data_IF_986941543384
#
_entry.id   IF_986941543384
#
_cell.length_a   1.000
_cell.length_b   1.000
_cell.length_c   1.000
_cell.angle_alpha   90.00
_cell.angle_beta   90.00
_cell.angle_gamma   90.00
#
_symmetry.space_group_name_H-M   'P 1'
#
loop_
_entity.id
_entity.type
_entity.pdbx_description
1 polymer ?
#
# COMPACT_ATOMS: atom_id res chain seq x y z
N UNK A 1 8.19 -25.25 7.92
CA UNK A 1 7.38 -25.44 8.50
C UNK A 1 6.27 -26.03 7.49
N UNK A 2 5.61 -24.55 6.99
CA UNK A 2 4.70 -24.43 6.06
C UNK A 2 4.57 -24.56 4.61
N UNK A 3 5.83 -25.24 4.28
CA UNK A 3 5.97 -25.74 2.61
C UNK A 3 5.46 -25.10 1.79
N UNK A 4 5.76 -23.99 1.66
CA UNK A 4 5.68 -23.07 0.60
C UNK A 4 4.31 -22.20 0.46
N UNK A 5 4.08 -22.21 1.63
CA UNK A 5 3.02 -20.89 1.92
C UNK A 5 3.62 -19.67 1.91
N UNK A 6 3.50 -18.73 1.12
CA UNK A 6 4.46 -17.27 0.82
C UNK A 6 3.91 -16.53 1.62
N UNK A 7 4.70 -15.84 2.76
CA UNK A 7 4.39 -13.71 3.06
C UNK A 7 3.77 -14.62 4.04
N UNK A 8 3.97 -15.68 5.03
CA UNK A 8 3.44 -16.22 6.02
C UNK A 8 4.53 -16.31 7.27
N UNK A 9 4.34 -15.49 8.04
CA UNK A 9 5.36 -16.11 8.87
C UNK A 9 5.12 -15.94 10.59
N UNK A 10 5.54 -16.69 10.94
CA UNK A 10 5.57 -17.23 12.90
C UNK A 10 6.75 -16.43 13.60
N UNK A 11 6.52 -15.54 14.57
CA UNK A 11 7.49 -15.15 15.39
C UNK A 11 8.12 -16.46 16.65
N UNK A 12 9.02 -16.68 16.31
CA UNK A 12 9.51 -17.46 17.41
C UNK A 12 9.86 -16.29 18.89
N UNK A 13 10.14 -16.80 19.80
CA UNK A 13 10.29 -16.40 21.22
C UNK A 13 11.01 -14.78 21.28
N UNK A 14 12.44 -14.82 20.46
CA UNK A 14 12.52 -12.83 20.66
C UNK A 14 12.23 -12.57 20.10
N UNK A 15 11.18 -12.98 18.76
CA UNK A 15 10.38 -11.99 17.85
C UNK A 15 8.82 -11.45 17.91
N UNK A 16 8.17 -12.67 18.87
CA UNK A 16 6.80 -11.91 19.48
C UNK A 16 7.46 -11.31 20.80
N UNK A 17 8.29 -11.76 21.80
CA UNK A 17 8.87 -10.83 22.71
C UNK A 17 8.49 -9.07 22.75
N UNK A 18 9.32 -8.78 21.36
CA UNK A 18 9.91 -7.47 20.88
C UNK A 18 8.48 -7.22 20.31
N UNK A 19 7.94 -8.12 19.26
CA UNK A 19 6.29 -7.24 18.91
C UNK A 19 5.65 -6.99 20.00
N UNK A 20 5.39 -7.68 20.84
CA UNK A 20 4.49 -7.60 22.23
C UNK A 20 5.23 -6.35 23.03
N UNK A 21 6.43 -6.06 23.20
CA UNK A 21 6.83 -4.63 23.27
C UNK A 21 6.86 -3.59 23.07
N UNK A 22 6.92 -3.38 21.40
CA UNK A 22 6.31 -2.30 20.72
C UNK A 22 4.86 -2.10 20.90
N UNK A 23 3.80 -3.51 20.96
CA UNK A 23 2.48 -2.96 20.97
C UNK A 23 2.11 -2.45 22.34
N UNK A 24 2.56 -3.07 23.59
CA UNK A 24 2.61 -2.43 25.02
C UNK A 24 3.08 -1.04 25.28
N UNK A 25 4.47 -0.53 24.23
CA UNK A 25 4.87 0.78 24.74
C UNK A 25 3.70 1.93 23.20
N UNK A 26 3.42 1.33 22.37
CA UNK A 26 2.62 2.09 21.42
C UNK A 26 1.26 2.23 22.18
N UNK A 27 0.45 1.20 22.88
CA UNK A 27 -0.83 1.37 23.28
C UNK A 27 -0.16 2.47 24.72
N UNK A 28 0.47 2.48 25.71
CA UNK A 28 0.73 3.41 27.16
C UNK A 28 0.72 4.63 26.09
N UNK A 29 1.83 4.89 25.07
CA UNK A 29 1.95 6.21 24.42
C UNK A 29 0.53 6.79 23.89
N UNK A 30 -0.41 6.17 23.18
CA UNK A 30 -0.96 6.55 22.05
C UNK A 30 -2.90 6.72 22.94
N UNK A 31 -2.86 5.67 24.38
CA UNK A 31 -4.00 5.40 24.46
C UNK A 31 -3.95 5.92 26.36
N UNK A 32 -3.23 5.25 27.16
CA UNK A 32 -3.19 5.26 28.42
C UNK A 32 -3.12 6.70 28.81
N UNK A 33 -1.79 7.42 27.92
CA UNK A 33 -1.13 9.09 28.56
C UNK A 33 -1.90 9.74 28.24
N UNK A 34 -3.06 9.91 27.68
CA UNK A 34 -4.08 10.75 27.26
C UNK A 34 -5.95 10.29 27.46
N UNK A 35 -6.43 11.42 28.31
CA UNK A 35 -7.63 11.62 28.76
C UNK A 35 -8.68 11.32 27.56
N UNK A 36 -8.23 11.88 26.30
CA UNK A 36 -9.14 12.08 25.20
C UNK A 36 -9.08 11.45 23.89
N UNK A 37 -8.49 10.06 24.68
CA UNK A 37 -7.85 8.60 23.37
C UNK A 37 -8.40 7.34 24.07
N UNK A 38 -9.44 6.79 23.28
CA UNK A 38 -9.94 5.39 23.74
C UNK A 38 -9.88 4.12 23.14
N UNK A 39 -9.35 2.87 23.68
CA UNK A 39 -9.24 1.92 22.57
C UNK A 39 -10.42 1.55 22.56
N UNK A 40 -10.40 0.52 21.26
CA UNK A 40 -11.62 -0.63 20.63
C UNK A 40 -10.63 -1.90 20.44
N UNK A 41 -11.40 -2.69 20.37
CA UNK A 41 -11.37 -3.83 19.79
C UNK A 41 -12.46 -4.41 18.84
N UNK A 42 -12.41 -3.90 17.03
CA UNK A 42 -13.11 -4.75 16.68
C UNK A 42 -13.33 -6.07 15.96
N UNK A 43 -14.13 -6.40 15.66
CA UNK A 43 -13.95 -7.80 14.82
C UNK A 43 -13.26 -7.83 13.24
N UNK A 44 -12.61 -9.22 13.32
CA UNK A 44 -11.87 -9.07 11.81
C UNK A 44 -12.96 -9.40 10.87
N UNK A 45 -14.11 -9.98 11.28
CA UNK A 45 -15.37 -10.09 10.21
C UNK A 45 -16.05 -9.56 10.38
N UNK A 46 -16.18 -8.69 9.15
CA UNK A 46 -16.98 -7.45 9.11
C UNK A 46 -18.22 -7.65 8.31
N UNK A 47 -19.67 -6.76 8.23
CA UNK A 47 -20.64 -7.44 7.42
C UNK A 47 -19.88 -6.68 6.00
N UNK A 48 -20.23 -7.40 4.89
CA UNK A 48 -19.59 -6.71 3.50
C UNK A 48 -19.92 -5.85 3.11
N UNK A 49 -21.07 -4.69 3.50
CA UNK A 49 -21.32 -3.24 3.04
C UNK A 49 -20.63 -2.07 3.60
N UNK A 50 -19.88 -2.66 5.24
CA UNK A 50 -18.60 -2.39 4.95
C UNK A 50 -17.77 -1.88 4.26
N UNK A 51 -17.26 -3.17 3.68
CA UNK A 51 -15.67 -3.11 2.32
C UNK A 51 -16.69 -2.38 1.11
N UNK A 52 -17.45 -2.43 0.87
CA UNK A 52 -18.02 -1.76 -0.31
C UNK A 52 -18.54 -0.45 -0.35
N UNK A 53 -18.89 -0.10 1.32
CA UNK A 53 -19.46 1.47 1.47
C UNK A 53 -17.38 2.43 1.54
N UNK A 54 -16.59 1.84 2.09
CA UNK A 54 -15.17 1.75 1.62
C UNK A 54 -14.49 1.95 0.49
N UNK A 55 -14.84 1.34 -0.57
CA UNK A 55 -14.81 0.73 -1.90
C UNK A 55 -13.56 -0.40 -1.91
N UNK A 56 -13.26 -0.99 -0.69
CA UNK A 56 -12.38 -1.81 -1.18
C UNK A 56 -12.50 -3.12 -1.90
N UNK A 57 -14.02 -3.26 -1.75
CA UNK A 57 -14.23 -4.31 -2.92
C UNK A 57 -14.21 -3.92 -4.01
N UNK A 58 -14.57 -2.97 -4.66
CA UNK A 58 -14.70 -2.24 -6.00
C UNK A 58 -12.87 -1.75 -6.48
N UNK A 59 -11.78 -0.82 -5.81
CA UNK A 59 -10.60 -0.45 -5.66
C UNK A 59 -9.42 -1.18 -5.07
N UNK A 60 -9.45 -1.70 -4.39
CA UNK A 60 -8.84 -2.44 -3.86
C UNK A 60 -8.02 -3.35 -4.69
N UNK A 61 -7.71 -3.28 -5.85
CA UNK A 61 -7.08 -3.84 -6.43
C UNK A 61 -5.71 -3.83 -7.08
N UNK A 62 -4.67 -4.84 -7.56
CA UNK A 62 -3.58 -4.93 -8.10
C UNK A 62 -3.73 -5.13 -9.60
N UNK A 63 -2.98 -4.31 -10.42
CA UNK A 63 -3.00 -5.03 -11.95
C UNK A 63 -1.88 -5.48 -12.17
N UNK A 64 -1.88 -7.12 -12.38
CA UNK A 64 -1.15 -8.16 -12.64
C UNK A 64 -1.10 -8.45 -14.01
N UNK A 65 0.20 -8.86 -14.16
CA UNK A 65 0.78 -9.48 -15.27
C UNK A 65 1.72 -10.43 -15.52
N UNK A 66 1.73 -11.37 -16.42
CA UNK A 66 2.23 -12.61 -16.47
C UNK A 66 3.25 -12.56 -17.34
N UNK A 67 4.48 -13.10 -17.50
CA UNK A 67 5.56 -13.19 -17.95
C UNK A 67 4.89 -14.68 -18.65
N UNK A 68 4.71 -14.85 -20.26
CA UNK A 68 4.27 -16.11 -20.87
C UNK A 68 5.67 -17.44 -20.35
N UNK A 69 6.83 -16.66 -20.93
CA UNK A 69 8.31 -17.35 -20.71
C UNK A 69 8.89 -18.14 -19.75
N UNK A 70 8.44 -16.56 -18.77
CA UNK A 70 9.19 -17.25 -17.13
C UNK A 70 8.13 -17.61 -16.21
N UNK A 71 6.79 -17.96 -16.85
CA UNK A 71 6.29 -18.00 -16.12
C UNK A 71 5.72 -17.54 -14.28
N UNK A 72 6.20 -16.65 -14.52
CA UNK A 72 6.17 -15.46 -13.31
C UNK A 72 5.34 -14.73 -13.31
N UNK A 73 4.56 -14.28 -12.55
CA UNK A 73 3.68 -12.77 -12.20
C UNK A 73 3.72 -11.47 -11.88
N UNK A 74 3.76 -10.55 -12.13
CA UNK A 74 4.24 -9.12 -11.78
C UNK A 74 3.16 -8.20 -11.36
N UNK A 75 3.14 -7.13 -10.74
CA UNK A 75 2.51 -5.77 -10.82
C UNK A 75 2.73 -5.11 -11.57
N UNK A 76 1.75 -4.81 -12.82
CA UNK A 76 2.05 -3.94 -14.28
C UNK A 76 2.79 -2.40 -13.56
N UNK A 77 2.26 -2.20 -13.09
CA UNK A 77 2.57 -0.40 -12.59
C UNK A 77 4.22 -0.63 -12.35
N UNK A 78 4.21 -1.49 -11.26
CA UNK A 78 5.33 -1.49 -10.74
C UNK A 78 6.51 -2.18 -11.43
N UNK A 79 6.25 -2.50 -12.84
CA UNK A 79 7.43 -2.61 -13.88
C UNK A 79 7.66 -1.59 -14.64
N UNK A 80 6.38 -0.78 -14.80
CA UNK A 80 6.32 0.87 -15.18
C UNK A 80 7.53 1.42 -14.13
N UNK A 81 7.27 2.01 -12.50
CA UNK A 81 8.19 2.47 -12.11
C UNK A 81 9.16 2.08 -12.20
N UNK A 82 10.04 0.71 -12.27
CA UNK A 82 11.21 0.03 -12.19
C UNK A 82 11.83 0.48 -13.39
N UNK A 83 11.00 0.89 -14.70
CA UNK A 83 11.58 1.28 -15.69
C UNK A 83 12.02 3.14 -15.71
N UNK A 84 10.84 3.30 -15.14
CA UNK A 84 11.39 4.90 -14.60
C UNK A 84 12.24 4.93 -13.60
N UNK A 85 12.31 4.51 -12.57
CA UNK A 85 13.46 4.51 -11.82
C UNK A 85 15.28 4.12 -12.67
N UNK A 86 15.08 3.39 -13.19
CA UNK A 86 16.19 3.11 -14.56
C UNK A 86 16.41 4.14 -15.26
N UNK A 87 15.66 5.26 -15.62
CA UNK A 87 15.90 6.29 -16.05
C UNK A 87 16.22 7.44 -15.07
N UNK A 88 15.78 7.15 -13.75
CA UNK A 88 16.55 7.96 -12.95
C UNK A 88 17.88 7.64 -12.39
N UNK A 89 17.86 6.89 -12.17
CA UNK A 89 19.26 6.70 -12.52
C UNK A 89 20.61 6.67 -13.64
N UNK A 90 19.90 7.00 -14.41
CA UNK A 90 20.84 7.64 -15.67
C UNK A 90 20.99 9.41 -15.70
N UNK A 91 19.89 9.83 -14.73
CA UNK A 91 20.23 11.25 -14.12
C UNK A 91 21.27 11.99 -12.95
N UNK A 92 21.23 10.53 -11.98
CA UNK A 92 21.97 11.04 -10.86
C UNK A 92 23.97 10.63 -11.68
N UNK A 93 23.72 9.40 -12.75
CA UNK A 93 24.82 9.46 -13.07
C UNK A 93 25.59 10.58 -14.07
N UNK A 94 24.68 11.28 -14.55
CA UNK A 94 24.67 12.60 -15.56
C UNK A 94 25.33 13.88 -14.19
N UNK A 95 24.37 14.02 -13.51
CA UNK A 95 24.99 14.69 -12.13
C UNK A 95 26.13 14.50 -11.43
N UNK A 96 26.14 12.87 -11.19
CA UNK A 96 27.69 12.36 -10.58
C UNK A 96 28.64 12.94 -11.77
N UNK A 97 28.47 12.67 -12.88
CA UNK A 97 29.83 13.13 -14.13
C UNK A 97 29.93 14.94 -13.57
N UNK A 98 28.39 15.62 -13.98
CA UNK A 98 29.09 16.85 -13.62
C UNK A 98 29.44 17.69 -12.54
N UNK A 99 29.26 16.81 -11.23
CA UNK A 99 29.89 16.95 -9.87
C UNK A 99 31.51 16.96 -10.26
N UNK A 100 31.78 15.73 -10.88
CA UNK A 100 33.24 15.72 -10.87
C UNK A 100 33.83 16.62 -12.08
N UNK A 101 33.34 16.89 -12.61
CA UNK A 101 33.87 17.92 -13.94
C UNK A 101 34.02 19.72 -13.19
N UNK A 102 33.24 19.74 -12.40
CA UNK A 102 33.21 21.34 -11.99
C UNK A 102 33.00 21.54 -10.71
N UNK A 103 33.38 20.41 -9.99
CA UNK A 103 33.89 20.51 -8.62
C UNK A 103 33.05 21.37 -7.28
N UNK A 104 33.64 22.31 -6.74
CA UNK A 104 32.84 23.15 -5.71
C UNK A 104 31.70 24.30 -6.25
N UNK A 105 32.10 24.28 -7.32
CA UNK A 105 31.14 25.59 -8.69
C UNK A 105 30.40 24.99 -8.36
N UNK A 106 29.42 23.68 -8.41
CA UNK A 106 28.41 22.60 -9.31
C UNK A 106 27.28 23.32 -8.61
N UNK A 107 26.54 24.07 -9.36
CA UNK A 107 25.13 24.51 -9.34
C UNK A 107 24.17 23.18 -10.17
N UNK A 108 24.23 22.41 -8.96
CA UNK A 108 22.62 21.09 -9.06
C UNK A 108 21.61 21.57 -9.81
N UNK A 109 21.07 22.84 -9.05
CA UNK A 109 19.74 23.47 -9.75
C UNK A 109 19.66 23.86 -11.01
N UNK A 110 20.82 24.66 -11.15
CA UNK A 110 20.81 25.00 -12.40
C UNK A 110 21.14 24.25 -13.49
N UNK A 111 22.08 23.33 -13.36
CA UNK A 111 22.02 22.20 -13.54
C UNK A 111 20.67 21.16 -14.04
N UNK A 112 19.66 20.88 -13.83
CA UNK A 112 19.08 20.10 -13.54
C UNK A 112 17.88 20.76 -14.67
N UNK A 113 18.00 21.75 -14.09
CA UNK A 113 16.67 23.40 -14.90
C UNK A 113 17.29 23.32 -16.18
N UNK A 114 18.37 23.19 -16.98
CA UNK A 114 19.71 23.73 -17.85
C UNK A 114 20.07 22.79 -18.90
N UNK A 115 20.18 21.38 -18.38
CA UNK A 115 20.68 20.47 -19.28
C UNK A 115 19.50 19.65 -20.07
N UNK A 116 19.72 19.61 -21.27
CA UNK A 116 18.76 19.50 -21.81
C UNK A 116 18.16 17.84 -21.97
N UNK A 117 19.39 16.57 -21.33
CA UNK A 117 19.37 15.61 -21.70
C UNK A 117 18.49 15.48 -20.54
N UNK A 118 19.03 15.83 -19.27
CA UNK A 118 17.93 15.29 -18.22
C UNK A 118 16.33 16.29 -17.85
N UNK A 119 16.30 17.55 -18.67
CA UNK A 119 14.53 17.92 -18.84
C UNK A 119 14.72 17.12 -19.74
N UNK A 120 15.00 16.22 -21.07
CA UNK A 120 14.31 15.18 -21.74
C UNK A 120 13.75 13.81 -20.86
N UNK A 121 14.84 13.43 -20.26
CA UNK A 121 14.38 12.30 -19.46
C UNK A 121 13.41 12.52 -18.47
N UNK A 122 13.18 13.90 -17.57
CA UNK A 122 11.86 13.94 -16.71
C UNK A 122 11.07 14.49 -17.31
N UNK A 123 10.82 15.07 -18.66
CA UNK A 123 9.64 14.84 -19.23
C UNK A 123 9.57 13.33 -19.71
N UNK A 124 10.51 12.69 -20.22
CA UNK A 124 9.58 11.29 -20.45
C UNK A 124 9.00 10.29 -18.92
N UNK A 125 9.41 10.57 -18.05
CA UNK A 125 8.93 10.38 -16.94
C UNK A 125 7.67 10.75 -16.67
N UNK A 126 7.84 12.15 -16.66
CA UNK A 126 6.37 12.87 -15.99
C UNK A 126 5.52 12.54 -17.65
N UNK A 127 5.61 11.77 -18.15
CA UNK A 127 4.62 11.64 -19.35
C UNK A 127 4.60 10.31 -19.42
N UNK A 128 5.11 9.25 -18.59
CA UNK A 128 4.64 7.74 -18.33
C UNK A 128 3.87 7.82 -17.79
N UNK A 129 4.53 8.12 -16.38
CA UNK A 129 3.48 8.28 -15.14
C UNK A 129 2.48 8.81 -15.38
N UNK A 130 2.16 10.05 -15.89
CA UNK A 130 1.02 10.47 -16.04
C UNK A 130 -0.36 9.68 -16.81
N UNK A 131 0.35 8.94 -17.99
CA UNK A 131 0.00 8.32 -18.85
C UNK A 131 -0.43 6.68 -17.95
N UNK A 132 0.21 6.27 -16.76
CA UNK A 132 -0.20 5.28 -15.70
C UNK A 132 -0.99 5.97 -14.95
N UNK A 133 -1.42 6.77 -14.60
CA UNK A 133 -2.39 7.15 -13.48
C UNK A 133 -3.40 7.38 -14.08
N UNK A 134 -3.60 8.22 -15.09
CA UNK A 134 -4.81 8.19 -16.18
C UNK A 134 -5.42 6.81 -16.24
N UNK A 135 -4.88 5.52 -17.10
CA UNK A 135 -5.04 4.89 -17.30
C UNK A 135 -6.03 3.45 -15.95
N UNK A 136 -4.46 3.58 -15.12
CA UNK A 136 -5.20 2.85 -13.82
C UNK A 136 -6.50 3.66 -13.57
N UNK A 137 -6.93 5.41 -13.52
CA UNK A 137 -8.14 5.70 -12.76
C UNK A 137 -9.47 5.13 -13.20
N UNK A 138 -8.89 5.27 -14.98
CA UNK A 138 -9.90 4.51 -15.80
C UNK A 138 -10.28 3.43 -15.72
N UNK A 139 -9.61 2.44 -15.00
CA UNK A 139 -9.38 0.87 -15.72
C UNK A 139 -8.92 0.62 -16.65
N UNK A 140 -7.96 1.19 -17.41
CA UNK A 140 -8.21 0.89 -18.77
C UNK A 140 -6.54 0.18 -18.89
N UNK A 141 -7.14 -1.62 -18.39
CA UNK A 141 -6.12 -2.57 -18.10
C UNK A 141 -5.41 -2.60 -19.75
N UNK A 142 -5.61 -2.41 -20.93
CA UNK A 142 -5.51 -2.56 -22.44
C UNK A 142 -4.05 -1.31 -22.39
N UNK A 143 -4.47 -0.12 -22.04
CA UNK A 143 -3.64 0.85 -22.24
C UNK A 143 -2.19 0.58 -21.24
N UNK A 144 -2.75 0.11 -19.85
CA UNK A 144 -1.44 0.03 -18.94
C UNK A 144 -0.77 -1.59 -19.72
N UNK A 145 -1.02 -2.28 -20.38
CA UNK A 145 -0.37 -3.25 -21.25
C UNK A 145 0.32 -2.65 -22.95
N UNK A 146 0.00 -2.30 -23.19
CA UNK A 146 0.17 -1.15 -24.04
C UNK A 146 1.58 -0.65 -23.72
N UNK A 147 1.35 0.77 -23.12
CA UNK A 147 2.18 1.41 -22.21
C UNK A 147 3.74 0.29 -22.03
N UNK A 148 3.65 -1.50 -21.42
CA UNK A 148 4.78 -1.83 -21.38
C UNK A 148 5.38 -2.42 -22.38
N UNK A 149 4.49 -2.35 -23.34
CA UNK A 149 5.02 -3.08 -24.64
C UNK A 149 5.97 -1.88 -25.76
N UNK A 150 5.46 -0.91 -25.55
CA UNK A 150 5.74 0.58 -26.00
C UNK A 150 7.18 0.85 -25.98
N UNK A 151 7.20 0.16 -23.96
CA UNK A 151 8.00 1.48 -23.33
C UNK A 151 9.22 0.27 -23.79
N UNK A 152 9.07 -1.22 -24.01
CA UNK A 152 10.25 -2.76 -24.28
C UNK A 152 10.29 -2.71 -23.08
N UNK A 153 9.54 -3.09 -22.30
CA UNK A 153 9.86 -3.49 -20.90
C UNK A 153 10.06 -5.27 -21.00
N UNK A 154 11.48 -5.71 -20.13
CA UNK A 154 11.85 -7.03 -20.21
C UNK A 154 11.35 -7.44 -19.05
N UNK A 155 11.15 -8.52 -19.04
CA UNK A 155 11.25 -9.67 -17.81
C UNK A 155 12.20 -9.88 -16.78
N UNK A 156 12.34 -9.21 -15.79
CA UNK A 156 13.10 -9.20 -14.62
C UNK A 156 14.15 -10.13 -14.81
N UNK A 157 13.59 -11.65 -14.99
CA UNK A 157 14.19 -13.25 -14.38
C UNK A 157 14.61 -13.71 -16.48
N UNK A 158 13.36 -13.60 -17.24
CA UNK A 158 14.07 -14.10 -18.75
C UNK A 158 14.16 -13.48 -19.07
N UNK A 159 14.41 -12.19 -19.78
CA UNK A 159 14.69 -11.11 -20.47
C UNK A 159 13.49 -10.75 -21.70
N UNK A 160 12.55 -11.52 -21.82
CA UNK A 160 11.58 -11.84 -22.56
C UNK A 160 10.69 -10.66 -22.65
N UNK A 161 9.76 -10.28 -23.61
CA UNK A 161 8.73 -9.40 -23.79
C UNK A 161 7.45 -9.77 -24.06
N UNK A 162 7.43 -11.37 -23.43
CA UNK A 162 6.11 -11.77 -23.86
C UNK A 162 5.26 -12.10 -22.66
N UNK A 163 4.61 -10.75 -22.91
CA UNK A 163 3.67 -10.56 -21.66
C UNK A 163 1.91 -11.10 -22.09
N UNK A 164 1.32 -11.38 -21.06
CA UNK A 164 -0.36 -11.46 -21.21
C UNK A 164 -1.22 -10.13 -20.96
N UNK A 165 -1.92 -10.28 -21.17
CA UNK A 165 -3.21 -9.30 -20.59
C UNK A 165 -3.01 -8.69 -19.02
N UNK A 166 -3.28 -7.68 -19.06
CA UNK A 166 -3.15 -7.33 -17.52
C UNK A 166 -4.55 -7.60 -17.00
N UNK A 167 -4.35 -8.07 -15.64
CA UNK A 167 -5.90 -8.02 -14.96
C UNK A 167 -6.11 -7.52 -13.51
N UNK A 168 -7.06 -7.81 -13.38
CA UNK A 168 -6.86 -6.83 -11.68
C UNK A 168 -7.17 -8.13 -10.88
N UNK A 169 -6.88 -7.70 -9.61
CA UNK A 169 -6.68 -8.72 -8.55
C UNK A 169 -7.02 -8.33 -7.41
N UNK A 170 -8.00 -8.62 -6.64
CA UNK A 170 -8.61 -8.03 -5.63
C UNK A 170 -7.57 -8.59 -4.58
N UNK A 171 -7.23 -7.52 -3.65
CA UNK A 171 -6.03 -7.49 -2.46
C UNK A 171 -7.22 -8.02 -0.80
N UNK A 172 -8.39 -8.29 -0.84
CA UNK A 172 -9.41 -8.77 -0.21
C UNK A 172 -9.61 -10.20 -0.03
N UNK A 173 -9.14 -11.02 1.66
CA UNK A 173 -9.26 -12.24 1.27
C UNK A 173 -10.70 -12.36 2.12
N UNK A 174 -11.47 -13.45 1.04
CA UNK A 174 -12.75 -13.70 0.59
C UNK A 174 -12.80 -14.96 2.07
N UNK A 175 -13.70 -15.48 2.16
CA UNK A 175 -14.81 -16.57 3.09
C UNK A 175 -15.91 -16.96 2.85
N UNK A 176 -16.17 -17.57 3.60
CA UNK A 176 -18.19 -17.85 3.54
C UNK A 176 -18.45 -18.72 4.85
N UNK A 177 -19.49 -17.61 5.08
CA UNK A 177 -19.73 -17.92 6.56
C UNK A 177 -21.39 -18.62 6.35
N UNK A 178 -21.85 -19.81 6.64
CA UNK A 178 -22.51 -20.48 6.51
C UNK A 178 -22.75 -22.33 6.80
N UNK A 179 -23.41 -22.81 6.66
CA UNK A 179 -23.17 -24.42 7.11
C UNK A 179 -23.31 -25.37 5.45
N UNK A 180 -24.15 -24.34 4.50
CA UNK A 180 -23.98 -24.77 3.79
C UNK A 180 -23.52 -24.20 2.25
N UNK A 181 -23.41 -24.48 0.81
CA UNK A 181 -22.83 -23.63 -0.05
C UNK A 181 -23.61 -22.61 -0.71
N UNK A 182 -25.21 -23.33 -0.87
CA UNK A 182 -26.32 -22.49 -1.12
C UNK A 182 -26.37 -21.86 -0.46
N UNK A 183 -26.44 -21.70 0.74
CA UNK A 183 -26.85 -20.46 2.05
C UNK A 183 -25.84 -19.90 2.77
N UNK A 184 -24.63 -19.71 2.13
CA UNK A 184 -23.22 -19.27 2.75
C UNK A 184 -23.56 -17.95 2.29
N UNK A 185 -23.02 -16.83 2.95
CA UNK A 185 -22.92 -15.44 3.25
C UNK A 185 -21.19 -15.25 2.94
N UNK A 186 -20.76 -14.58 1.63
CA UNK A 186 -19.68 -14.18 1.14
C UNK A 186 -19.20 -13.40 2.26
N UNK A 187 -18.28 -13.16 3.03
CA UNK A 187 -17.47 -12.30 4.10
C UNK A 187 -15.76 -12.19 3.42
N UNK A 188 -15.53 -10.84 3.80
CA UNK A 188 -14.00 -10.68 3.96
C UNK A 188 -13.45 -10.63 5.25
N UNK A 189 -11.66 -10.90 5.45
CA UNK A 189 -10.92 -10.41 6.53
C UNK A 189 -10.30 -8.93 6.39
N UNK A 190 -10.88 -8.72 7.01
CA UNK A 190 -10.49 -7.06 7.08
C UNK A 190 -9.19 -6.51 6.64
N UNK A 191 -8.63 -5.90 5.50
CA UNK A 191 -7.57 -5.41 5.04
C UNK A 191 -7.04 -4.57 5.85
N UNK A 192 -7.32 -3.75 6.88
CA UNK A 192 -7.31 -2.47 7.68
C UNK A 192 -7.74 -2.32 9.03
N UNK A 193 -7.35 -1.98 9.75
CA UNK A 193 -8.50 -1.55 11.25
C UNK A 193 -9.12 -0.26 11.13
N UNK A 194 -8.87 0.40 9.89
CA UNK A 194 -9.50 2.04 10.10
C UNK A 194 -11.13 2.13 10.56
N UNK A 195 -11.55 0.94 9.17
CA UNK A 195 -13.24 0.92 8.97
C UNK A 195 -13.64 0.63 10.35
N UNK A 196 -13.09 -0.31 10.78
CA UNK A 196 -13.52 -1.05 12.35
C UNK A 196 -13.67 0.33 13.69
N UNK A 197 -12.90 1.17 13.24
CA UNK A 197 -13.15 2.68 14.09
C UNK A 197 -14.12 3.32 13.56
N UNK A 198 -14.30 3.57 11.99
CA UNK A 198 -14.95 4.32 11.65
C UNK A 198 -17.18 3.96 11.90
N UNK A 199 -16.87 2.55 12.00
CA UNK A 199 -18.11 2.14 12.27
C UNK A 199 -18.69 2.01 13.42
N UNK A 200 -17.47 2.06 14.61
CA UNK A 200 -17.78 2.18 15.77
C UNK A 200 -18.09 3.57 16.54
N UNK A 201 -17.53 4.92 15.67
CA UNK A 201 -17.62 6.26 16.14
C UNK A 201 -18.62 6.57 17.16
N UNK A 202 -20.00 6.44 16.75
CA UNK A 202 -21.00 6.88 16.97
C UNK A 202 -21.28 5.44 18.50
N UNK A 203 -20.42 4.70 18.76
CA UNK A 203 -21.11 3.85 19.85
C UNK A 203 -20.10 4.31 20.75
N UNK A 204 -18.68 4.31 20.40
CA UNK A 204 -17.99 5.14 21.46
C UNK A 204 -18.20 6.42 22.15
N UNK A 205 -18.31 7.39 21.03
CA UNK A 205 -18.91 8.88 21.60
C UNK A 205 -20.05 8.59 22.62
N UNK A 206 -20.90 7.40 22.04
CA UNK A 206 -22.36 7.60 23.16
C UNK A 206 -21.71 7.11 24.31
N UNK A 207 -21.37 5.63 24.66
CA UNK A 207 -20.94 4.93 25.65
C UNK A 207 -19.73 5.34 26.22
N UNK A 208 -18.57 5.83 26.11
CA UNK A 208 -18.38 6.98 26.36
C UNK A 208 -18.25 8.35 26.92
N UNK A 209 -19.25 8.57 27.07
CA UNK A 209 -19.60 9.98 26.73
C UNK A 209 -18.74 11.60 25.80
N UNK A 210 -17.87 10.81 24.72
CA UNK A 210 -16.83 11.34 24.15
C UNK A 210 -17.29 12.76 23.72
N UNK A 211 -16.46 14.09 23.72
CA UNK A 211 -16.46 14.66 23.03
C UNK A 211 -15.70 15.27 22.04
N UNK A 212 -15.86 15.90 21.09
CA UNK A 212 -14.85 16.18 19.91
C UNK A 212 -13.99 17.58 20.67
N UNK A 213 -12.78 17.50 20.44
CA UNK A 213 -11.70 16.23 19.76
C UNK A 213 -11.78 15.17 20.76
N UNK A 214 -11.85 13.91 20.09
CA UNK A 214 -10.83 12.61 20.57
C UNK A 214 -10.66 11.56 19.60
N UNK A 215 -9.90 10.66 19.85
CA UNK A 215 -9.54 9.46 19.33
C UNK A 215 -9.82 8.15 19.97
N UNK A 216 -10.21 7.17 19.04
CA UNK A 216 -10.35 6.05 18.99
C UNK A 216 -8.97 5.35 18.19
N UNK A 217 -8.50 3.99 19.48
CA UNK A 217 -7.62 3.70 18.64
C UNK A 217 -7.08 2.27 18.85
N UNK A 218 -6.67 1.51 17.79
CA UNK A 218 -7.44 -0.60 18.14
C UNK A 218 -5.80 -0.67 17.74
N UNK A 219 -5.39 -1.85 18.18
CA UNK A 219 -4.12 -2.77 17.96
C UNK A 219 -4.75 -4.48 17.20
N UNK A 220 -4.51 -4.55 15.82
CA UNK A 220 -5.00 -6.17 15.33
C UNK A 220 -4.72 -6.56 14.36
N UNK A 221 -4.93 -7.82 14.03
CA UNK A 221 -4.48 -8.65 12.83
C UNK A 221 -5.09 -8.36 11.40
N UNK A 222 -4.72 -7.44 10.58
CA UNK A 222 -5.39 -7.40 8.98
C UNK A 222 -4.64 -8.60 8.12
N UNK A 223 -5.11 -8.26 6.80
CA UNK A 223 -4.83 -9.48 5.70
C UNK A 223 -5.14 -8.66 4.27
N UNK A 224 -4.53 -9.30 3.76
CA UNK A 224 -3.57 -8.53 2.28
C UNK A 224 -3.59 -9.75 1.36
N UNK A 225 -4.35 -10.20 0.66
CA UNK A 225 -4.17 -11.42 -0.24
C UNK A 225 -2.51 -11.03 -1.57
N UNK A 226 -1.39 -10.97 -0.73
CA UNK A 226 -0.66 -9.99 -1.68
C UNK A 226 0.10 -10.99 -2.41
N UNK A 227 0.31 -10.76 -3.77
CA UNK A 227 0.52 -11.69 -4.60
C UNK A 227 2.49 -11.56 -5.32
N UNK A 228 2.49 -10.66 -5.05
CA UNK A 228 3.63 -10.58 -4.99
C UNK A 228 5.06 -10.26 -3.66
N UNK A 229 4.48 -11.16 -2.65
CA UNK A 229 5.15 -10.88 -1.40
C UNK A 229 6.90 -11.93 -1.64
N UNK A 230 7.53 -10.75 -1.72
CA UNK A 230 9.10 -11.22 -1.71
C UNK A 230 9.66 -10.28 -0.63
N UNK A 231 9.44 -9.06 0.19
CA UNK A 231 9.97 -8.29 1.35
C UNK A 231 9.87 -9.44 2.70
N UNK A 232 9.98 -10.09 2.78
CA UNK A 232 10.18 -11.04 3.94
C UNK A 232 9.30 -10.58 4.80
N UNK A 233 9.16 -9.94 6.28
CA UNK A 233 8.32 -9.64 7.61
C UNK A 233 7.68 -8.01 7.16
N UNK A 234 8.38 -7.33 6.11
CA UNK A 234 7.91 -6.25 5.29
C UNK A 234 6.70 -6.01 4.58
N UNK A 235 6.43 -6.95 3.87
CA UNK A 235 5.34 -7.35 3.21
C UNK A 235 4.30 -8.87 3.42
N UNK A 236 3.66 -8.88 4.21
CA UNK A 236 3.04 -9.89 4.93
C UNK A 236 1.47 -10.28 4.12
N UNK A 237 0.84 -11.63 4.19
CA UNK A 237 -0.50 -11.53 3.91
C UNK A 237 -1.11 -11.57 5.29
N UNK A 238 -0.64 -12.17 6.21
CA UNK A 238 -1.26 -11.59 7.65
C UNK A 238 0.28 -10.81 8.62
N UNK A 239 -0.68 -9.47 8.81
CA UNK A 239 0.38 -8.51 9.49
C UNK A 239 -0.94 -8.08 10.69
N UNK A 240 0.35 -7.52 11.59
CA UNK A 240 -0.33 -6.69 13.09
C UNK A 240 -0.27 -5.22 12.45
N UNK A 241 -1.65 -4.30 12.84
CA UNK A 241 -1.75 -2.82 12.58
C UNK A 241 -1.93 -2.45 14.49
N UNK A 242 -1.43 -1.05 14.57
CA UNK A 242 -1.76 -0.49 15.62
C UNK A 242 -1.86 1.37 14.93
N UNK A 243 -3.16 1.09 14.93
CA UNK A 243 -4.08 2.53 14.26
C UNK A 243 -4.97 3.63 15.42
N UNK A 244 -4.94 4.95 15.09
CA UNK A 244 -5.70 5.43 15.90
C UNK A 244 -5.74 7.02 14.62
N UNK A 245 -7.56 7.10 14.87
CA UNK A 245 -7.95 8.11 14.15
C UNK A 245 -8.29 9.37 15.36
N UNK A 246 -7.89 10.03 14.86
CA UNK A 246 -8.51 11.39 15.71
C UNK A 246 -9.25 12.08 15.23
N UNK A 247 -10.59 12.56 16.28
CA UNK A 247 -11.54 13.16 14.99
C UNK A 247 -11.71 14.63 15.54
N UNK A 248 -11.80 15.81 14.60
CA UNK A 248 -11.80 16.76 14.92
C UNK A 248 -12.58 17.57 14.67
N UNK A 249 -13.66 18.61 14.69
CA UNK A 249 -14.36 19.77 14.32
C UNK A 249 -13.38 20.12 12.63
N UNK A 250 -14.42 20.22 12.41
CA UNK A 250 -14.36 20.89 10.55
C UNK A 250 -13.52 21.84 10.24
N UNK A 251 -12.25 22.00 9.47
CA UNK A 251 -12.14 23.09 10.21
C UNK A 251 -10.67 23.50 10.94
N UNK A 252 -10.73 23.00 12.03
CA UNK A 252 -9.80 22.83 12.93
C UNK A 252 -8.30 21.94 12.66
N UNK A 253 -8.39 20.92 11.66
CA UNK A 253 -7.27 19.88 11.33
C UNK A 253 -6.06 20.57 11.57
N UNK A 254 -5.36 21.97 10.87
CA UNK A 254 -4.33 22.04 11.04
C UNK A 254 -3.94 22.63 12.82
N UNK A 255 -4.34 22.78 13.86
CA UNK A 255 -4.46 23.57 14.86
C UNK A 255 -3.57 22.06 15.72
N UNK A 256 -4.63 21.15 15.49
CA UNK A 256 -4.58 19.69 15.95
C UNK A 256 -3.54 19.34 15.81
N UNK A 257 -3.41 19.37 14.48
CA UNK A 257 -1.83 18.81 13.93
C UNK A 257 -0.68 19.27 13.93
N UNK A 258 -0.47 20.22 14.89
CA UNK A 258 0.82 21.17 15.05
C UNK A 258 1.19 21.44 16.70
N UNK A 259 -0.04 20.56 17.30
CA UNK A 259 -0.48 20.50 19.12
C UNK A 259 0.29 19.40 19.68
#
# INVERSE_FOLDING_TARGET
IYDGLSAVYDYAQNGVELKNNIRQYWWKSMVQMHDNIVGIDSAVLMHPTVWKASGHVDAFNDPLIDNKDSKKRYRADVLVEDYCAKIEGKIEKEIKKAIKRFGDSFDKEQFINTNSRIIGYNKKISDILSRLAKSLENEDLEDVRNLIIELEIVCPISGSKNWTDVKQFNLMFGTKLGASADTATDLFLRPETAQGIFVNFLNVQKTGRMKIPFGIAQTGKAFRNEIVARQFIFRMREFEQMEMQFFVKPGTQKEWYSS
#
